data_IF_514170677372
#
_entry.id   IF_514170677372
#
_cell.length_a   1.000
_cell.length_b   1.000
_cell.length_c   1.000
_cell.angle_alpha   90.00
_cell.angle_beta   90.00
_cell.angle_gamma   90.00
#
_symmetry.space_group_name_H-M   'P 1'
#
loop_
_entity.id
_entity.type
_entity.pdbx_description
1 polymer ?
#
# COMPACT_ATOMS: atom_id res chain seq x y z
N UNK A 1 -3.99 32.15 21.75
CA UNK A 1 -2.75 31.94 21.13
C UNK A 1 -2.71 31.01 20.66
N UNK A 2 -3.41 30.51 18.74
CA UNK A 2 -3.59 29.33 18.23
C UNK A 2 -2.31 29.60 17.23
N UNK A 3 -1.17 28.87 17.11
CA UNK A 3 -0.26 29.09 16.16
C UNK A 3 0.10 27.27 15.78
N UNK A 4 -0.73 26.43 14.55
CA UNK A 4 -0.77 25.70 14.71
C UNK A 4 -0.45 26.09 13.31
N UNK A 5 0.42 26.06 12.21
CA UNK A 5 0.89 25.66 11.54
C UNK A 5 0.96 24.30 11.19
N UNK A 6 -0.31 23.59 10.89
CA UNK A 6 -0.37 22.53 10.79
C UNK A 6 -0.01 22.13 8.90
N UNK A 7 1.15 21.50 8.84
CA UNK A 7 1.18 21.66 7.63
C UNK A 7 0.35 20.41 6.87
N UNK A 8 -0.92 20.57 6.14
CA UNK A 8 -1.97 20.00 5.64
C UNK A 8 -0.92 18.31 5.29
N UNK A 9 -1.13 17.00 5.54
CA UNK A 9 -0.43 15.78 4.78
C UNK A 9 -0.49 16.01 2.96
N UNK A 10 0.47 15.95 2.91
CA UNK A 10 0.31 16.23 1.26
C UNK A 10 1.59 14.65 0.57
N UNK A 11 1.61 14.52 -0.46
CA UNK A 11 1.94 13.59 -1.59
C UNK A 11 2.89 14.27 -2.20
N UNK A 12 4.52 13.80 -2.05
CA UNK A 12 5.28 14.01 -3.20
C UNK A 12 5.57 12.98 -4.34
N UNK A 13 5.07 13.03 -5.80
CA UNK A 13 5.25 12.19 -6.21
C UNK A 13 5.79 12.95 -7.44
N UNK A 14 6.87 11.72 -8.54
CA UNK A 14 6.69 12.47 -9.64
C UNK A 14 6.65 11.21 -11.09
N UNK A 15 5.92 10.39 -10.35
CA UNK A 15 5.39 9.71 -11.21
C UNK A 15 5.22 9.41 -12.91
N UNK A 16 5.24 8.95 -14.15
CA UNK A 16 5.90 7.55 -13.94
C UNK A 16 7.22 7.31 -14.20
N UNK A 17 8.05 8.92 -14.16
CA UNK A 17 9.40 9.60 -14.18
C UNK A 17 10.03 8.84 -13.10
N UNK A 18 9.88 9.12 -11.50
CA UNK A 18 10.03 8.25 -10.20
C UNK A 18 9.15 7.24 -9.61
N UNK A 19 9.53 5.96 -9.44
CA UNK A 19 8.65 4.66 -8.86
C UNK A 19 8.54 4.71 -7.50
N UNK A 20 9.28 6.07 -7.12
CA UNK A 20 9.35 6.39 -5.45
C UNK A 20 8.29 7.21 -4.79
N UNK A 21 7.36 7.38 -3.77
CA UNK A 21 6.62 7.93 -3.56
C UNK A 21 7.19 8.96 -2.26
N UNK A 22 6.69 10.19 -2.18
CA UNK A 22 6.99 10.36 -0.58
C UNK A 22 6.15 11.10 0.51
N UNK A 23 5.47 10.56 1.10
CA UNK A 23 3.86 11.19 2.23
C UNK A 23 4.77 11.64 3.05
N UNK A 24 4.03 13.39 3.07
CA UNK A 24 4.45 13.88 4.49
C UNK A 24 3.37 14.17 5.00
N UNK A 25 3.36 13.29 5.99
CA UNK A 25 2.27 13.68 7.24
C UNK A 25 2.78 14.00 8.38
N UNK A 26 2.31 13.76 9.79
CA UNK A 26 2.58 13.34 10.80
C UNK A 26 3.99 12.67 10.90
N UNK A 27 4.81 11.44 10.30
CA UNK A 27 5.42 11.07 9.77
C UNK A 27 5.69 10.88 8.14
N UNK A 28 7.12 11.11 7.85
CA UNK A 28 7.73 11.04 6.47
C UNK A 28 7.95 9.48 6.01
N UNK A 29 6.67 8.80 5.28
CA UNK A 29 6.48 7.31 4.70
C UNK A 29 7.27 7.28 3.45
N UNK A 30 8.09 6.68 2.98
CA UNK A 30 8.73 5.93 1.69
C UNK A 30 8.39 5.38 1.12
N UNK A 31 7.42 5.04 0.03
CA UNK A 31 7.23 3.60 -0.89
C UNK A 31 7.49 3.65 -2.20
N UNK A 32 8.47 2.77 -2.89
CA UNK A 32 9.03 2.00 -4.12
C UNK A 32 7.73 1.30 -5.07
N UNK A 33 7.44 2.01 -5.48
CA UNK A 33 6.37 0.72 -6.88
C UNK A 33 7.19 -0.32 -6.95
N UNK A 34 7.43 -1.06 -7.09
CA UNK A 34 8.29 -2.01 -7.65
C UNK A 34 7.30 -2.90 -9.14
N UNK A 35 5.86 -3.03 -9.11
CA UNK A 35 5.15 -3.51 -9.79
C UNK A 35 3.65 -2.65 -9.99
N UNK A 36 3.76 -2.06 -11.02
CA UNK A 36 1.94 -1.32 -11.26
C UNK A 36 0.71 -2.48 -11.18
N UNK A 37 1.53 -3.45 -11.67
CA UNK A 37 0.04 -4.56 -12.47
C UNK A 37 -0.88 -4.17 -13.34
N UNK A 38 -2.13 -4.52 -13.27
CA UNK A 38 -2.84 -4.26 -14.63
C UNK A 38 -4.02 -3.65 -13.56
N UNK A 39 -4.74 -2.75 -14.39
CA UNK A 39 -6.20 -2.57 -14.24
C UNK A 39 -7.50 -3.13 -14.64
N UNK A 40 -7.25 -4.45 -13.90
CA UNK A 40 -8.97 -5.00 -14.60
C UNK A 40 -9.76 -3.99 -15.26
N UNK A 41 -10.71 -4.38 -16.69
CA UNK A 41 -11.59 -3.88 -16.98
C UNK A 41 -13.25 -4.30 -15.85
N UNK A 42 -13.64 -2.86 -15.75
CA UNK A 42 -14.96 -2.91 -14.92
C UNK A 42 -15.80 -4.69 -15.22
N UNK A 43 -15.71 -5.02 -15.77
CA UNK A 43 -16.71 -6.10 -16.41
C UNK A 43 -15.76 -7.55 -15.31
N UNK A 44 -15.16 -7.64 -14.92
CA UNK A 44 -14.49 -8.64 -14.20
C UNK A 44 -14.13 -8.62 -12.39
N UNK A 45 -15.04 -7.08 -12.29
CA UNK A 45 -14.68 -6.99 -11.20
C UNK A 45 -15.90 -6.80 -10.69
N UNK A 46 -16.46 -7.99 -9.32
CA UNK A 46 -17.45 -8.22 -8.76
C UNK A 46 -17.66 -7.24 -7.33
N UNK A 47 -16.66 -6.20 -7.08
CA UNK A 47 -16.41 -5.38 -6.14
C UNK A 47 -16.68 -3.54 -6.43
N UNK A 48 -16.48 -3.62 -7.66
CA UNK A 48 -16.51 -1.75 -8.10
C UNK A 48 -17.93 -1.36 -8.11
N UNK A 49 -18.73 -1.89 -7.00
CA UNK A 49 -20.21 -1.16 -7.44
C UNK A 49 -20.55 0.15 -6.26
N UNK A 50 -19.11 0.78 -6.09
CA UNK A 50 -19.16 2.33 -5.46
C UNK A 50 -18.41 2.98 -6.35
N UNK A 51 -19.52 3.90 -7.51
CA UNK A 51 -19.14 4.84 -8.09
C UNK A 51 -17.79 5.63 -8.54
N UNK A 52 -17.22 5.84 -7.07
CA UNK A 52 -16.38 6.81 -6.23
C UNK A 52 -14.65 6.02 -6.21
N UNK A 53 -14.83 4.74 -6.17
CA UNK A 53 -13.16 4.36 -5.70
C UNK A 53 -12.29 4.13 -7.16
N UNK A 54 -11.01 4.43 -6.86
CA UNK A 54 -10.31 4.42 -8.22
C UNK A 54 -9.92 2.92 -8.25
N UNK A 55 -9.84 2.30 -9.66
CA UNK A 55 -10.02 0.73 -9.88
C UNK A 55 -8.02 0.17 -9.28
N UNK A 56 -9.18 -0.42 -8.44
CA UNK A 56 -7.23 -1.65 -7.75
C UNK A 56 -6.72 -2.18 -8.42
N UNK A 57 -5.67 -1.94 -8.99
CA UNK A 57 -4.63 -2.95 -10.11
C UNK A 57 -4.65 -4.40 -9.51
N UNK A 58 -4.24 -4.99 -10.48
CA UNK A 58 -4.27 -6.82 -10.00
C UNK A 58 -2.55 -6.45 -10.30
N UNK A 59 -2.01 -7.45 -9.47
CA UNK A 59 -0.32 -7.98 -9.27
C UNK A 59 0.30 -7.04 -8.97
N UNK A 60 -0.27 -5.39 -8.25
CA UNK A 60 0.81 -4.34 -7.52
C UNK A 60 1.19 -4.81 -6.24
N UNK A 61 2.93 -4.15 -6.73
CA UNK A 61 3.56 -4.74 -5.54
C UNK A 61 4.41 -3.10 -5.11
N UNK A 62 4.07 -2.81 -3.82
CA UNK A 62 5.32 -1.79 -3.41
C UNK A 62 6.28 -2.19 -1.88
N UNK A 63 7.26 -1.75 -1.89
CA UNK A 63 7.81 -1.58 -0.78
C UNK A 63 7.98 -0.64 -0.24
N UNK A 64 7.60 -1.05 1.06
CA UNK A 64 7.67 0.46 1.89
C UNK A 64 8.93 -0.29 3.60
N UNK A 65 9.01 0.86 4.25
CA UNK A 65 10.24 0.12 5.89
C UNK A 65 8.90 0.49 6.34
N UNK A 66 9.09 -0.39 7.36
CA UNK A 66 7.99 -0.60 8.69
C UNK A 66 8.77 -1.02 9.75
N UNK A 67 8.37 -0.19 10.68
CA UNK A 67 9.23 0.29 12.53
C UNK A 67 9.87 1.89 12.09
N UNK A 68 9.47 2.10 13.66
CA UNK A 68 10.23 3.93 13.89
C UNK A 68 11.23 3.28 14.75
N UNK A 69 11.91 2.28 14.67
CA UNK A 69 13.29 1.98 15.07
C UNK A 69 14.41 2.02 14.33
N UNK A 70 15.49 2.23 14.91
CA UNK A 70 16.91 2.25 14.09
C UNK A 70 16.60 0.85 13.08
N UNK A 71 16.18 -0.08 13.39
CA UNK A 71 15.90 -1.02 12.22
C UNK A 71 14.84 -1.59 12.05
N UNK A 72 14.84 -0.27 10.62
CA UNK A 72 13.71 -0.42 9.30
C UNK A 72 13.78 -1.66 8.99
N UNK A 73 12.47 -2.30 9.08
CA UNK A 73 12.54 -3.19 8.65
C UNK A 73 11.35 -3.31 7.02
N UNK A 74 12.17 -3.79 6.00
CA UNK A 74 11.45 -3.58 4.75
C UNK A 74 10.94 -4.73 4.50
N UNK A 75 9.24 -4.25 3.86
CA UNK A 75 8.26 -4.90 4.14
C UNK A 75 7.61 -4.64 2.38
N UNK A 76 7.14 -5.88 1.77
CA UNK A 76 6.40 -5.55 0.25
C UNK A 76 5.26 -5.74 1.09
N UNK A 77 4.29 -5.08 0.18
CA UNK A 77 2.65 -5.15 -0.06
C UNK A 77 2.74 -5.64 -1.37
N UNK A 78 1.44 -6.36 -1.56
CA UNK A 78 1.00 -6.98 -2.24
C UNK A 78 -0.78 -6.90 -2.79
N UNK A 79 -0.92 -6.75 -3.99
CA UNK A 79 -2.20 -6.82 -4.05
C UNK A 79 -2.65 -8.09 -5.55
N UNK A 80 -2.98 -9.26 -4.85
CA UNK A 80 -3.67 -10.10 -6.07
C UNK A 80 -4.70 -10.67 -6.23
N UNK A 81 -5.48 -10.67 -7.29
CA UNK A 81 -7.01 -11.26 -7.13
C UNK A 81 -7.17 -12.54 -7.66
N UNK A 82 -8.06 -13.09 -6.52
CA UNK A 82 -8.39 -14.55 -6.52
C UNK A 82 -9.40 -14.87 -6.94
N UNK A 83 -9.94 -15.15 -8.19
CA UNK A 83 -11.46 -15.34 -8.34
C UNK A 83 -12.19 -14.51 -8.21
N UNK A 84 -11.54 -12.89 -8.63
CA UNK A 84 -12.09 -11.84 -8.51
C UNK A 84 -12.36 -10.97 -7.52
N UNK A 85 -11.77 -11.24 -6.41
CA UNK A 85 -11.88 -11.06 -5.36
C UNK A 85 -10.33 -10.41 -4.78
N UNK A 86 -9.78 -9.11 -4.04
CA UNK A 86 -8.55 -8.71 -4.59
C UNK A 86 -8.06 -9.50 -2.68
N UNK A 87 -7.03 -10.43 -2.53
CA UNK A 87 -6.44 -10.55 -1.47
C UNK A 87 -4.99 -9.31 -1.18
N UNK A 88 -4.85 -8.64 -0.19
CA UNK A 88 -3.96 -7.71 0.04
C UNK A 88 -2.86 -8.62 1.41
N UNK A 89 -1.70 -8.43 0.99
CA UNK A 89 -0.74 -9.24 1.28
C UNK A 89 0.49 -8.22 1.91
N UNK A 90 0.76 -8.37 2.83
CA UNK A 90 1.84 -7.60 3.53
C UNK A 90 3.32 -8.79 3.84
N UNK A 91 4.00 -8.94 3.16
CA UNK A 91 5.32 -10.25 3.32
C UNK A 91 6.74 -9.18 4.07
N UNK A 92 7.43 -9.98 5.08
CA UNK A 92 7.92 -9.37 5.85
C UNK A 92 9.08 -10.87 6.62
N UNK A 93 9.57 -9.66 7.26
CA UNK A 93 10.91 -10.70 7.49
C UNK A 93 12.46 -10.98 6.57
N UNK A 94 13.30 -12.04 6.51
CA UNK A 94 14.63 -12.17 6.26
C UNK A 94 13.54 -12.63 4.84
N UNK A 95 14.55 -11.85 3.71
CA UNK A 95 13.61 -12.70 2.29
C UNK A 95 12.25 -12.20 1.84
N UNK A 96 11.67 -11.66 3.37
CA UNK A 96 10.07 -11.73 2.57
C UNK A 96 9.36 -13.27 3.27
N UNK A 97 9.91 -13.86 4.00
CA UNK A 97 9.20 -15.12 4.29
C UNK A 97 7.95 -15.19 4.39
N UNK A 98 7.74 -14.43 5.83
CA UNK A 98 6.73 -14.57 6.66
C UNK A 98 5.61 -13.80 6.05
N UNK A 99 4.25 -13.81 5.85
CA UNK A 99 2.92 -12.91 5.01
C UNK A 99 2.17 -13.20 6.32
N UNK A 100 1.69 -12.19 5.91
CA UNK A 100 -0.41 -11.80 6.71
C UNK A 100 -1.03 -11.53 5.12
N UNK A 101 -2.34 -11.83 5.64
CA UNK A 101 -3.25 -11.80 4.30
C UNK A 101 -4.55 -11.21 4.92
N UNK A 102 -4.99 -10.38 3.92
CA UNK A 102 -6.55 -9.97 4.40
C UNK A 102 -7.58 -10.04 3.02
N UNK A 103 -8.37 -10.76 2.95
CA UNK A 103 -9.21 -10.31 1.74
C UNK A 103 -10.17 -8.91 2.30
N UNK A 104 -10.45 -8.38 3.01
CA UNK A 104 -10.78 -6.85 3.09
C UNK A 104 -10.30 -5.61 3.05
N UNK A 105 -8.74 -5.72 3.02
CA UNK A 105 -8.02 -4.28 3.00
C UNK A 105 -6.75 -4.59 3.28
N UNK A 106 -5.31 -3.71 2.94
CA UNK A 106 -4.63 -3.65 3.47
C UNK A 106 -4.13 -3.25 4.80
N UNK A 107 -5.05 -2.49 5.17
CA UNK A 107 -5.41 -1.95 6.64
C UNK A 107 -5.20 -2.64 7.61
N UNK A 108 -6.46 -4.15 7.01
CA UNK A 108 -6.75 -5.14 8.07
C UNK A 108 -5.71 -5.86 8.50
N UNK A 109 -5.03 -6.37 6.68
CA UNK A 109 -3.93 -6.88 7.00
C UNK A 109 -2.61 -6.41 7.98
N UNK A 110 -2.41 -4.94 7.96
CA UNK A 110 -1.25 -3.86 8.55
C UNK A 110 -1.99 -4.31 10.00
N UNK A 111 -3.36 -4.52 10.38
CA UNK A 111 -3.40 -4.70 11.87
C UNK A 111 -3.03 -6.21 12.60
N UNK A 112 -3.50 -7.28 11.47
CA UNK A 112 -2.73 -8.29 12.20
C UNK A 112 -0.46 -8.80 11.89
N UNK A 113 -0.15 -7.92 11.13
CA UNK A 113 0.99 -7.90 11.13
C UNK A 113 1.50 -7.08 12.74
N UNK A 114 0.57 -6.63 13.57
CA UNK A 114 1.41 -5.88 14.63
C UNK A 114 0.66 -6.48 15.74
N UNK A 115 -0.13 -7.79 15.50
CA UNK A 115 -0.34 -8.75 16.60
C UNK A 115 1.02 -9.63 17.09
#
# INVERSE_FOLDING_TARGET
MANSNQLRPYEKENYPISLEIIYYGNQKFNYTIIQEGIYLSAVKLCYIETPNYFPIPDNYIIQTTWSQTSNHCTIQCYIHYVEGIPHHLICFGSNFQYQVVSVQSLFDASVELHR
#
